data_IF_221485288769
#
_entry.id   IF_221485288769
#
_cell.length_a   1.000
_cell.length_b   1.000
_cell.length_c   1.000
_cell.angle_alpha   90.00
_cell.angle_beta   90.00
_cell.angle_gamma   90.00
#
_symmetry.space_group_name_H-M   'P 1'
#
loop_
_entity.id
_entity.type
_entity.pdbx_description
1 polymer ?
#
# COMPACT_ATOMS: atom_id res chain seq x y z
N UNK A 1 -16.00 -10.17 5.19
CA UNK A 1 -15.08 -9.77 4.12
C UNK A 1 -15.18 -8.14 3.72
N UNK A 2 -14.05 -7.97 3.73
CA UNK A 2 -14.19 -6.29 3.39
C UNK A 2 -14.56 -6.11 2.43
N UNK A 3 -14.31 -6.79 0.95
CA UNK A 3 -15.06 -6.13 0.07
C UNK A 3 -16.99 -6.23 -0.44
N UNK A 4 -17.60 -6.80 0.55
CA UNK A 4 -18.74 -6.79 1.01
C UNK A 4 -19.08 -4.82 1.58
N UNK A 5 -18.22 -4.71 2.43
CA UNK A 5 -18.29 -3.23 3.11
C UNK A 5 -17.89 -2.08 2.29
N UNK A 6 -16.50 -2.03 1.78
CA UNK A 6 -16.46 -0.73 0.93
C UNK A 6 -15.58 -1.39 -0.57
N UNK A 7 -15.84 -0.71 -1.25
CA UNK A 7 -15.19 -0.40 -2.90
C UNK A 7 -13.86 -0.88 -2.59
N UNK A 8 -13.15 0.22 -1.93
CA UNK A 8 -12.01 -0.29 -1.64
C UNK A 8 -11.08 -0.31 -0.47
N UNK A 9 -9.69 -1.33 -0.09
CA UNK A 9 -9.33 -1.59 1.19
C UNK A 9 -7.78 -1.06 1.07
N UNK A 10 -7.17 -0.90 2.41
CA UNK A 10 -6.11 -0.54 2.19
C UNK A 10 -5.31 -1.15 3.18
N UNK A 11 -4.63 -1.65 3.90
CA UNK A 11 -3.89 -2.29 4.64
C UNK A 11 -2.32 -2.16 5.07
N UNK A 12 -2.70 -1.75 6.50
CA UNK A 12 -0.87 -1.31 6.71
C UNK A 12 -0.96 -2.67 7.67
N UNK A 13 0.31 -3.35 7.31
CA UNK A 13 1.19 -4.14 8.60
C UNK A 13 2.41 -3.83 8.76
N UNK A 14 2.78 -4.27 10.36
CA UNK A 14 4.07 -3.80 10.34
C UNK A 14 5.15 -5.49 10.99
N UNK A 15 5.95 -6.20 10.75
CA UNK A 15 6.61 -7.17 11.25
C UNK A 15 8.02 -7.28 10.96
N UNK A 16 8.74 -7.77 12.45
CA UNK A 16 10.31 -7.75 12.01
C UNK A 16 11.11 -6.81 11.60
N UNK A 17 11.06 -5.71 11.74
CA UNK A 17 11.41 -3.93 11.17
C UNK A 17 10.52 -4.20 9.82
N UNK A 18 9.80 -4.66 9.33
CA UNK A 18 9.35 -4.54 7.92
C UNK A 18 7.52 -3.63 8.06
N UNK A 19 7.39 -2.90 7.20
CA UNK A 19 6.55 -2.10 6.92
C UNK A 19 5.87 -2.53 5.63
N UNK A 20 4.99 -3.01 5.58
CA UNK A 20 3.73 -3.39 4.46
C UNK A 20 2.89 -2.53 4.38
N UNK A 21 2.92 -2.11 3.05
CA UNK A 21 1.23 -1.54 2.17
C UNK A 21 0.77 -2.47 1.52
N UNK A 22 -0.67 -3.24 1.94
CA UNK A 22 -1.69 -3.97 0.59
C UNK A 22 -2.89 -2.58 0.48
N UNK A 23 -2.95 -2.75 -0.75
CA UNK A 23 -3.68 -1.80 -1.73
C UNK A 23 -4.47 -2.53 -2.44
N UNK A 24 -5.60 -2.81 -2.07
CA UNK A 24 -6.76 -3.50 -3.11
C UNK A 24 -8.16 -2.17 -3.28
N UNK A 25 -8.23 -1.79 -4.74
CA UNK A 25 -8.96 -0.92 -5.43
C UNK A 25 -9.77 -1.41 -6.07
N UNK A 26 -10.89 -1.58 -6.33
CA UNK A 26 -12.18 -2.03 -7.38
C UNK A 26 -12.46 -0.78 -8.18
N UNK A 27 -11.95 0.67 -7.99
CA UNK A 27 -12.06 1.74 -8.65
C UNK A 27 -10.83 1.55 -9.36
N UNK A 28 -9.98 1.80 -9.01
CA UNK A 28 -8.54 1.39 -9.90
C UNK A 28 -8.86 0.36 -10.97
N UNK A 29 -9.47 -0.83 -10.54
CA UNK A 29 -9.82 -1.75 -11.77
C UNK A 29 -10.66 -1.27 -12.50
N UNK A 30 -12.23 -0.07 -12.17
CA UNK A 30 -12.98 -0.47 -13.11
C UNK A 30 -12.67 1.00 -14.15
N UNK A 31 -11.60 1.69 -13.55
CA UNK A 31 -11.32 2.79 -14.32
C UNK A 31 -10.60 2.68 -15.27
N UNK A 32 -9.43 1.71 -14.79
CA UNK A 32 -8.45 1.22 -16.22
C UNK A 32 -8.64 0.30 -17.09
N UNK A 33 -10.32 -0.44 -16.98
CA UNK A 33 -10.90 -1.53 -17.50
C UNK A 33 -10.20 -3.37 -17.38
N UNK A 34 -9.62 -3.44 -16.03
CA UNK A 34 -8.63 -4.23 -16.01
C UNK A 34 -9.73 -5.73 -15.24
N UNK A 35 -8.96 -6.38 -16.35
CA UNK A 35 -9.97 -8.10 -15.96
C UNK A 35 -9.27 -8.73 -14.61
N UNK A 36 -8.02 -8.39 -14.87
CA UNK A 36 -7.19 -8.89 -13.56
C UNK A 36 -7.07 -8.25 -12.20
N UNK A 37 -6.49 -9.12 -11.24
CA UNK A 37 -6.95 -8.27 -9.61
C UNK A 37 -5.16 -8.17 -9.76
N UNK A 38 -4.66 -6.72 -9.64
CA UNK A 38 -3.46 -6.47 -9.69
C UNK A 38 -3.52 -5.12 -8.45
N UNK A 39 -2.90 -6.02 -7.60
CA UNK A 39 -2.77 -5.42 -5.98
C UNK A 39 -1.27 -4.78 -5.77
N UNK A 40 -1.16 -3.73 -5.71
CA UNK A 40 -0.07 -2.67 -4.80
C UNK A 40 0.64 -3.50 -3.54
N UNK A 41 1.90 -3.72 -3.61
CA UNK A 41 2.05 -4.53 -2.63
C UNK A 41 3.70 -4.03 -1.87
N UNK A 42 4.06 -2.88 -1.70
CA UNK A 42 5.39 -2.05 -1.54
C UNK A 42 5.66 -2.44 -0.11
N UNK A 43 6.77 -2.80 0.51
CA UNK A 43 7.78 -2.63 1.76
C UNK A 43 8.69 -1.93 1.82
N UNK A 44 8.86 -1.37 3.25
CA UNK A 44 9.75 -0.56 3.21
C UNK A 44 10.26 -0.80 4.77
N UNK A 45 11.63 -0.89 5.14
CA UNK A 45 12.23 -1.12 6.49
C UNK A 45 11.66 0.11 7.40
N UNK A 46 11.76 -0.23 8.51
CA UNK A 46 10.61 0.05 9.58
C UNK A 46 11.76 1.23 9.91
N UNK A 47 13.01 1.21 10.38
CA UNK A 47 13.74 2.30 10.88
C UNK A 47 14.58 2.95 9.85
N UNK A 48 14.42 2.65 8.37
CA UNK A 48 15.28 3.91 7.35
C UNK A 48 14.23 4.53 6.69
N UNK A 49 13.25 3.91 6.93
CA UNK A 49 12.07 3.87 6.15
C UNK A 49 12.21 3.77 3.87
N UNK A 50 13.51 2.78 3.80
CA UNK A 50 14.07 2.51 2.89
C UNK A 50 13.04 1.62 2.25
N UNK A 51 12.57 1.69 0.68
CA UNK A 51 12.26 0.77 0.01
C UNK A 51 12.77 -0.73 0.06
N UNK A 52 11.70 -1.88 0.51
CA UNK A 52 12.96 -2.73 0.90
C UNK A 52 12.43 -3.88 -0.90
N UNK A 53 12.42 -3.52 -1.77
CA UNK A 53 12.22 -3.94 -3.50
C UNK A 53 13.52 -3.55 -3.92
N UNK A 54 13.62 -4.87 -4.93
CA UNK A 54 14.97 -5.04 -5.96
C UNK A 54 14.38 -4.20 -7.36
N UNK A 55 13.31 -3.99 -7.76
CA UNK A 55 12.83 -3.60 -9.19
C UNK A 55 12.33 -2.37 -8.22
N UNK A 56 12.93 -1.53 -8.59
CA UNK A 56 12.62 0.17 -8.65
C UNK A 56 11.16 0.49 -9.53
N UNK A 57 11.32 -0.02 -10.69
CA UNK A 57 10.22 0.21 -11.92
C UNK A 57 8.85 0.07 -11.08
N UNK A 58 8.68 -1.13 -10.52
CA UNK A 58 7.43 -1.84 -9.89
C UNK A 58 6.96 -0.91 -8.92
N UNK A 59 7.97 -1.07 -8.16
CA UNK A 59 8.00 0.15 -6.82
C UNK A 59 7.29 1.37 -6.84
N UNK A 60 7.78 2.11 -7.95
CA UNK A 60 7.33 3.25 -8.33
C UNK A 60 6.17 3.43 -8.67
N UNK A 61 5.64 2.17 -9.50
CA UNK A 61 3.88 1.85 -10.08
C UNK A 61 2.83 2.06 -9.36
N UNK A 62 3.88 0.88 -7.98
CA UNK A 62 2.87 0.26 -7.13
C UNK A 62 2.63 1.54 -6.26
N UNK A 63 3.38 2.45 -5.77
CA UNK A 63 3.35 3.39 -5.04
C UNK A 63 2.77 5.05 -5.63
N UNK A 64 2.82 4.89 -6.92
CA UNK A 64 1.75 6.12 -7.71
C UNK A 64 0.58 5.82 -7.72
N UNK A 65 -0.02 4.23 -7.97
CA UNK A 65 -1.14 3.38 -7.44
C UNK A 65 -1.69 4.02 -6.53
N UNK A 66 -0.92 3.68 -5.38
CA UNK A 66 -1.41 4.11 -3.90
C UNK A 66 -1.76 5.45 -3.64
N UNK A 67 -1.25 6.77 -4.27
CA UNK A 67 -0.77 7.80 -3.98
C UNK A 67 -2.51 8.43 -4.98
N UNK A 68 -2.69 7.97 -6.61
CA UNK A 68 -3.71 8.22 -7.27
C UNK A 68 -4.92 7.95 -6.38
N UNK A 69 -4.94 6.73 -6.38
CA UNK A 69 -6.79 5.99 -5.98
C UNK A 69 -6.71 5.98 -4.55
N UNK A 70 -5.50 5.35 -3.53
CA UNK A 70 -5.58 5.79 -2.31
C UNK A 70 -6.08 6.88 -1.52
N UNK A 71 -6.73 7.21 -0.17
CA UNK A 71 -6.69 8.26 0.42
C UNK A 71 -5.73 9.01 0.61
N UNK A 72 -4.32 8.30 0.63
CA UNK A 72 -3.44 8.85 1.30
C UNK A 72 -2.25 9.19 0.01
N UNK A 73 -1.92 10.47 -0.11
CA UNK A 73 -1.32 10.71 -1.68
C UNK A 73 -0.06 11.04 -1.81
N UNK A 74 0.90 11.42 -0.51
CA UNK A 74 2.02 10.96 -0.64
C UNK A 74 2.82 9.85 1.09
N UNK A 75 4.18 9.69 0.73
CA UNK A 75 4.62 8.72 1.29
C UNK A 75 4.67 9.16 2.90
N UNK A 76 4.44 10.66 3.07
CA UNK A 76 4.42 11.09 4.51
C UNK A 76 3.51 10.58 5.28
N UNK A 77 1.83 10.84 4.44
CA UNK A 77 0.82 10.51 4.97
C UNK A 77 0.53 8.99 5.11
N UNK A 78 0.95 7.76 4.31
CA UNK A 78 1.05 6.57 4.21
C UNK A 78 1.75 6.24 5.52
N UNK A 79 3.28 6.51 5.80
CA UNK A 79 4.23 6.46 6.80
C UNK A 79 3.04 6.78 8.29
N UNK A 80 2.81 7.96 8.13
CA UNK A 80 1.86 8.31 9.29
C UNK A 80 0.90 7.30 9.52
N UNK A 81 0.22 6.44 8.88
CA UNK A 81 -0.88 5.34 9.33
C UNK A 81 0.05 3.96 9.95
N UNK A 82 1.55 4.14 9.44
CA UNK A 82 2.54 2.70 10.10
C UNK A 82 2.49 3.05 11.19
N UNK A 83 2.65 4.65 11.86
CA UNK A 83 3.42 4.76 13.23
C UNK A 83 1.75 4.70 13.98
N UNK A 84 0.74 4.52 13.46
CA UNK A 84 -0.53 4.19 14.62
C UNK A 84 -0.26 3.07 14.64
N UNK A 85 0.16 1.95 14.27
CA UNK A 85 0.66 0.71 14.62
C UNK A 85 1.59 0.63 15.41
N UNK A 86 0.84 0.69 17.00
CA UNK A 86 1.69 0.73 18.23
C UNK A 86 1.53 -1.04 18.47
N UNK A 87 3.37 -0.96 19.05
CA UNK A 87 3.71 -2.43 19.75
C UNK A 87 4.73 -2.85 18.89
N UNK A 88 5.54 -3.97 19.34
CA UNK A 88 6.38 -4.59 19.00
C UNK A 88 5.75 -5.80 17.69
N UNK A 89 6.14 -6.30 16.81
CA UNK A 89 5.51 -6.98 15.84
C UNK A 89 6.98 -8.00 15.04
#
# INVERSE_FOLDING_TARGET
GSMRIGKDFILFTKKDDKLTCLFLSRTFHEEEGLDEVIVPLPSWDAKTQQPLTQDTEKYATETELIFKYSPFKNEEQLFRQFKKIEGPS
#
